data_IF_120164648234
#
_entry.id   IF_120164648234
#
_cell.length_a   1.000
_cell.length_b   1.000
_cell.length_c   1.000
_cell.angle_alpha   90.00
_cell.angle_beta   90.00
_cell.angle_gamma   90.00
#
_symmetry.space_group_name_H-M   'P 1'
#
loop_
_entity.id
_entity.type
_entity.pdbx_description
1 polymer ?
#
# COMPACT_ATOMS: atom_id res chain seq x y z
N UNK A 1 14.10 -14.59 32.62
CA UNK A 1 12.87 -14.31 31.21
C UNK A 1 13.20 -14.07 29.87
N UNK A 2 14.58 -14.28 29.50
CA UNK A 2 15.15 -14.14 28.53
C UNK A 2 14.45 -15.45 26.93
N UNK A 3 14.41 -16.06 27.52
CA UNK A 3 14.04 -17.41 26.70
C UNK A 3 12.53 -17.38 26.12
N UNK A 4 11.26 -16.93 27.79
CA UNK A 4 10.09 -17.07 27.30
C UNK A 4 9.70 -15.72 26.14
N UNK A 5 10.83 -14.40 26.27
CA UNK A 5 10.63 -13.65 25.87
C UNK A 5 10.76 -13.47 23.91
N UNK A 6 12.26 -14.69 23.71
CA UNK A 6 12.12 -14.64 22.10
C UNK A 6 11.51 -16.15 21.64
N UNK A 7 10.57 -16.34 22.61
CA UNK A 7 9.89 -17.97 22.21
C UNK A 7 8.23 -17.23 21.84
N UNK A 8 7.63 -16.35 22.45
CA UNK A 8 6.65 -16.25 22.80
C UNK A 8 6.29 -15.20 21.63
N UNK A 9 6.85 -14.60 20.72
CA UNK A 9 6.62 -13.60 19.60
C UNK A 9 6.40 -14.89 18.24
N UNK A 10 7.18 -15.97 18.41
CA UNK A 10 7.36 -16.99 17.38
C UNK A 10 5.99 -17.69 17.60
N UNK A 11 4.96 -18.18 18.72
CA UNK A 11 3.51 -18.27 18.61
C UNK A 11 2.76 -17.42 18.78
N UNK A 12 2.93 -16.01 18.10
CA UNK A 12 1.73 -14.38 18.17
C UNK A 12 1.49 -15.04 16.96
N UNK A 13 0.69 -16.04 16.39
CA UNK A 13 -0.15 -16.25 15.04
C UNK A 13 -1.13 -14.94 14.89
N UNK A 14 -1.64 -14.48 13.98
CA UNK A 14 -2.21 -13.70 13.30
C UNK A 14 -3.97 -14.81 13.46
N UNK A 15 -5.09 -14.43 14.02
CA UNK A 15 -5.74 -15.57 13.75
C UNK A 15 -6.20 -15.54 11.92
N UNK A 16 -6.18 -14.37 11.72
CA UNK A 16 -6.62 -14.02 10.20
C UNK A 16 -4.94 -15.38 9.41
N UNK A 17 -3.94 -15.16 9.24
CA UNK A 17 -2.66 -15.96 9.15
C UNK A 17 -3.14 -17.65 9.38
N UNK A 18 -3.77 -18.11 10.17
CA UNK A 18 -4.11 -19.57 10.06
C UNK A 18 -5.47 -19.76 9.61
N UNK A 19 -6.57 -18.99 9.93
CA UNK A 19 -8.02 -19.22 8.76
C UNK A 19 -7.23 -19.56 7.61
N UNK A 20 -6.79 -18.46 6.92
CA UNK A 20 -6.49 -18.55 5.18
C UNK A 20 -5.41 -19.65 4.75
N UNK A 21 -4.44 -20.07 6.06
CA UNK A 21 -3.55 -21.35 6.07
C UNK A 21 -4.45 -22.46 5.67
N UNK A 22 -5.38 -22.24 6.79
CA UNK A 22 -6.20 -23.54 6.87
C UNK A 22 -7.15 -24.20 5.43
N UNK A 23 -7.07 -23.06 4.81
CA UNK A 23 -7.48 -22.76 2.79
C UNK A 23 -6.69 -23.18 1.71
N UNK A 24 -5.50 -23.06 2.40
CA UNK A 24 -3.85 -23.73 1.62
C UNK A 24 -4.04 -22.49 1.04
N UNK A 25 -4.04 -20.91 1.84
CA UNK A 25 -3.81 -19.88 0.92
C UNK A 25 -2.42 -19.37 1.58
N UNK A 26 -2.17 -18.19 0.81
CA UNK A 26 -0.90 -16.99 1.47
C UNK A 26 -1.80 -16.22 1.42
N UNK A 27 -1.15 -15.52 2.79
CA UNK A 27 -1.36 -13.99 2.98
C UNK A 27 -0.28 -12.95 2.27
N UNK A 28 -0.72 -12.19 1.52
CA UNK A 28 0.19 -11.11 0.92
C UNK A 28 0.33 -9.74 1.72
N UNK A 29 1.14 -9.81 2.30
CA UNK A 29 1.14 -8.13 3.22
C UNK A 29 1.20 -7.02 2.25
N UNK A 30 1.06 -6.18 1.56
CA UNK A 30 1.60 -4.89 1.45
C UNK A 30 1.98 -3.69 2.37
N UNK A 31 3.11 -2.66 1.81
CA UNK A 31 3.46 -1.67 2.28
C UNK A 31 2.16 -1.10 2.92
N UNK A 32 2.87 -0.32 4.41
CA UNK A 32 1.81 0.72 4.68
C UNK A 32 1.74 1.97 3.82
N UNK A 33 0.84 2.54 3.57
CA UNK A 33 1.06 3.79 3.05
C UNK A 33 1.75 4.04 1.90
N UNK A 34 1.60 2.93 1.20
CA UNK A 34 1.84 2.60 -0.23
C UNK A 34 0.53 1.70 -1.14
N UNK A 35 -0.38 2.57 -1.61
CA UNK A 35 -1.52 2.56 -2.03
C UNK A 35 -1.74 1.90 -3.58
N UNK A 36 -0.71 2.76 -4.16
CA UNK A 36 0.13 2.15 -5.27
C UNK A 36 -0.12 0.72 -5.82
N UNK A 37 0.71 0.30 -4.71
CA UNK A 37 0.78 -1.44 -4.69
C UNK A 37 -0.17 -2.24 -4.42
N UNK A 38 -1.40 -1.61 -4.25
CA UNK A 38 -2.22 -2.20 -3.78
C UNK A 38 -3.58 -2.45 -4.99
N UNK A 39 -3.74 -4.03 -5.91
CA UNK A 39 -4.43 -4.07 -6.75
C UNK A 39 -6.13 -3.48 -6.86
N UNK A 40 -6.26 -3.87 -5.70
CA UNK A 40 -7.92 -3.48 -4.71
C UNK A 40 -8.16 -1.89 -5.07
N UNK A 41 -7.44 -1.01 -4.47
CA UNK A 41 -7.46 -0.01 -4.87
C UNK A 41 -7.81 0.77 -6.05
N UNK A 42 -7.09 0.56 -7.08
CA UNK A 42 -7.59 0.09 -8.43
C UNK A 42 -8.93 0.13 -9.02
N UNK A 43 -9.48 -1.18 -8.32
CA UNK A 43 -10.61 -2.32 -8.80
C UNK A 43 -11.30 -1.13 -7.97
N UNK A 44 -11.47 -0.84 -6.72
CA UNK A 44 -11.91 0.22 -6.43
C UNK A 44 -12.46 1.62 -6.81
N UNK A 45 -11.63 2.39 -7.49
CA UNK A 45 -11.47 3.03 -7.95
C UNK A 45 -12.63 3.00 -9.71
N UNK A 46 -12.47 1.95 -10.12
CA UNK A 46 -13.30 0.94 -11.58
C UNK A 46 -14.81 1.44 -10.73
N UNK A 47 -15.01 0.59 -9.48
CA UNK A 47 -16.54 0.35 -9.43
C UNK A 47 -16.79 1.92 -8.42
N UNK A 48 -16.17 2.90 -7.90
CA UNK A 48 -16.84 4.20 -7.84
C UNK A 48 -16.87 5.07 -8.89
N UNK A 49 -15.90 5.29 -10.04
CA UNK A 49 -16.06 5.68 -11.47
C UNK A 49 -17.83 5.21 -12.06
N UNK A 50 -17.98 3.75 -12.05
CA UNK A 50 -18.82 2.97 -12.50
C UNK A 50 -20.17 3.66 -11.59
N UNK A 51 -20.19 3.75 -10.45
CA UNK A 51 -21.58 3.96 -9.73
C UNK A 51 -22.00 5.87 -9.93
N UNK A 52 -20.97 6.63 -10.21
CA UNK A 52 -20.32 8.21 -10.35
C UNK A 52 -21.24 8.05 -11.15
N UNK A 53 -20.97 7.36 -12.81
CA UNK A 53 -22.04 7.56 -14.20
C UNK A 53 -23.09 7.21 -14.05
N UNK A 54 -23.34 5.91 -13.00
CA UNK A 54 -25.18 5.40 -13.52
C UNK A 54 -25.72 5.67 -12.19
N UNK A 55 -24.93 6.57 -11.23
CA UNK A 55 -26.40 7.07 -10.45
C UNK A 55 -26.96 8.37 -10.87
N UNK A 56 -28.13 8.07 -11.12
CA UNK A 56 -29.10 8.98 -10.91
C UNK A 56 -29.85 9.49 -10.40
N UNK A 57 -30.02 8.57 -8.97
CA UNK A 57 -31.44 8.94 -7.71
C UNK A 57 -30.70 9.08 -6.62
N UNK A 58 -29.38 9.08 -6.64
CA UNK A 58 -28.61 9.19 -4.89
C UNK A 58 -29.03 8.65 -4.11
N UNK A 59 -30.13 7.56 -4.29
CA UNK A 59 -30.94 7.05 -2.45
C UNK A 59 -29.93 5.00 -2.85
N UNK A 60 -29.63 4.87 -1.58
CA UNK A 60 -28.85 3.73 -0.94
C UNK A 60 -29.25 2.53 -1.71
N UNK A 61 -30.43 2.12 -2.07
CA UNK A 61 -31.17 0.92 -2.33
C UNK A 61 -30.35 1.01 -4.12
N UNK A 62 -30.52 1.94 -4.92
CA UNK A 62 -29.95 2.11 -6.04
C UNK A 62 -28.53 1.75 -6.25
N UNK A 63 -27.81 2.51 -5.50
CA UNK A 63 -26.14 2.79 -5.47
C UNK A 63 -25.49 1.83 -4.64
N UNK A 64 -26.67 0.42 -4.18
CA UNK A 64 -26.39 -0.70 -3.43
C UNK A 64 -26.51 -1.91 -4.70
N UNK A 65 -27.42 -1.39 -5.57
CA UNK A 65 -27.24 -2.29 -6.96
C UNK A 65 -26.51 -1.71 -7.84
N UNK A 66 -25.85 -0.57 -7.97
CA UNK A 66 -24.70 -0.44 -8.90
C UNK A 66 -23.30 -0.55 -8.12
N UNK A 67 -22.92 -0.81 -7.14
CA UNK A 67 -21.95 -1.38 -6.47
C UNK A 67 -21.64 -3.03 -6.66
N UNK A 68 -22.71 -3.39 -6.84
CA UNK A 68 -23.11 -5.09 -7.41
C UNK A 68 -22.51 -5.24 -8.56
N UNK A 69 -23.23 -4.51 -9.33
CA UNK A 69 -22.79 -4.35 -11.17
C UNK A 69 -21.28 -3.51 -11.08
N UNK A 70 -21.43 -2.37 -11.22
CA UNK A 70 -19.82 -2.09 -10.97
C UNK A 70 -18.53 -3.29 -10.15
N UNK A 71 -18.74 -4.23 -9.17
CA UNK A 71 -18.09 -4.91 -9.02
C UNK A 71 -17.69 -6.53 -10.17
N UNK A 72 -19.02 -6.61 -10.54
CA UNK A 72 -19.26 -7.75 -11.59
C UNK A 72 -18.54 -7.29 -12.66
N UNK A 73 -18.23 -5.78 -12.93
CA UNK A 73 -18.15 -5.13 -14.39
C UNK A 73 -16.54 -5.41 -13.65
N UNK A 74 -15.53 -5.59 -12.72
CA UNK A 74 -14.05 -6.18 -12.89
C UNK A 74 -13.92 -7.26 -12.77
N UNK A 75 -14.22 -8.03 -13.86
CA UNK A 75 -14.28 -9.74 -14.57
C UNK A 75 -12.98 -9.51 -14.44
N UNK A 76 -12.43 -10.92 -14.64
CA UNK A 76 -11.09 -11.75 -14.72
C UNK A 76 -9.67 -10.65 -15.38
N UNK A 77 -10.19 -10.26 -16.71
CA UNK A 77 -9.33 -9.68 -17.65
C UNK A 77 -9.21 -8.41 -16.93
N UNK A 78 -10.02 -7.62 -16.66
CA UNK A 78 -9.79 -5.97 -16.00
C UNK A 78 -8.60 -6.40 -14.15
N UNK A 79 -8.97 -7.08 -13.67
CA UNK A 79 -8.53 -7.54 -12.45
C UNK A 79 -6.69 -7.91 -13.22
N UNK A 80 -6.92 -8.84 -13.76
CA UNK A 80 -5.32 -9.37 -14.26
C UNK A 80 -4.69 -7.93 -14.69
N UNK A 81 -5.57 -6.88 -15.54
CA UNK A 81 -4.62 -5.46 -15.79
C UNK A 81 -4.65 -4.62 -14.88
N UNK A 82 -5.28 -4.81 -13.27
CA UNK A 82 -4.86 -4.38 -11.93
C UNK A 82 -3.97 -4.38 -11.45
N UNK A 83 -3.89 -6.09 -11.32
CA UNK A 83 -2.54 -6.53 -10.60
C UNK A 83 -1.14 -6.77 -11.80
N UNK A 84 -1.09 -6.35 -12.65
CA UNK A 84 -0.35 -5.75 -13.94
C UNK A 84 0.43 -4.47 -13.58
N UNK A 85 -0.53 -3.60 -13.43
CA UNK A 85 -0.18 -2.25 -13.22
C UNK A 85 0.38 -2.20 -12.00
N UNK A 86 0.17 -2.71 -10.73
CA UNK A 86 0.31 -2.72 -9.45
C UNK A 86 2.09 -3.37 -10.01
N UNK A 87 2.20 -4.74 -10.88
CA UNK A 87 3.75 -5.29 -10.61
C UNK A 87 4.38 -4.17 -11.50
N UNK A 88 4.12 -3.44 -12.78
CA UNK A 88 5.19 -2.66 -13.38
C UNK A 88 5.68 -1.30 -12.59
N UNK A 89 4.82 -0.68 -11.49
CA UNK A 89 4.78 0.53 -10.29
C UNK A 89 5.87 -0.14 -9.19
N UNK A 90 5.93 -1.36 -8.82
CA UNK A 90 6.70 -2.42 -8.19
C UNK A 90 7.78 -2.27 -8.79
N UNK A 91 7.80 -2.51 -10.00
CA UNK A 91 9.45 -2.64 -10.51
C UNK A 91 9.93 -0.91 -11.23
N UNK A 92 8.93 -0.07 -11.42
CA UNK A 92 9.15 1.28 -11.20
C UNK A 92 9.99 1.60 -9.68
N UNK A 93 9.92 1.49 -8.72
CA UNK A 93 10.60 1.87 -7.17
C UNK A 93 11.49 1.13 -7.04
N UNK A 94 11.79 -0.21 -7.53
CA UNK A 94 12.95 -0.48 -7.55
C UNK A 94 14.16 0.28 -8.29
N UNK A 95 13.60 0.90 -9.76
CA UNK A 95 14.02 1.80 -11.09
C UNK A 95 15.02 2.59 -10.14
N UNK A 96 13.80 3.43 -9.66
CA UNK A 96 14.12 4.63 -9.02
C UNK A 96 14.99 4.49 -7.85
N UNK A 97 14.98 3.49 -6.93
CA UNK A 97 15.89 2.76 -5.79
C UNK A 97 17.32 2.97 -6.38
N UNK A 98 17.55 2.17 -7.39
CA UNK A 98 19.10 1.84 -8.13
C UNK A 98 19.40 3.65 -8.49
N UNK A 99 18.99 4.10 -8.78
CA UNK A 99 19.26 5.70 -9.59
C UNK A 99 19.63 6.34 -8.43
N UNK A 100 18.85 6.51 -7.61
CA UNK A 100 18.92 6.92 -5.84
C UNK A 100 20.35 6.67 -5.80
N UNK A 101 20.32 5.98 -5.53
CA UNK A 101 21.74 4.81 -4.92
C UNK A 101 23.23 5.39 -5.68
N UNK A 102 22.77 5.56 -6.93
CA UNK A 102 23.78 5.65 -8.04
C UNK A 102 23.86 7.11 -7.85
N UNK A 103 23.47 8.13 -7.85
CA UNK A 103 23.28 9.33 -7.88
C UNK A 103 23.96 9.99 -6.41
N UNK A 104 23.57 9.02 -5.39
CA UNK A 104 24.48 9.14 -3.61
C UNK A 104 26.10 8.94 -3.59
N UNK A 105 26.00 7.70 -4.62
CA UNK A 105 27.56 7.35 -4.76
C UNK A 105 28.22 8.57 -5.56
N UNK A 106 27.77 9.28 -6.38
CA UNK A 106 28.33 10.00 -7.36
C UNK A 106 28.58 11.04 -6.22
N UNK A 107 27.70 11.85 -5.49
CA UNK A 107 27.79 13.11 -5.30
C UNK A 107 28.77 12.95 -4.23
N UNK A 108 29.48 11.57 -3.48
CA UNK A 108 29.98 11.98 -2.34
C UNK A 108 30.16 11.88 -1.64
N UNK A 109 30.60 12.48 0.49
CA UNK A 109 29.99 12.38 0.84
C UNK A 109 29.90 14.68 1.03
N UNK A 110 28.56 14.69 1.12
CA UNK A 110 27.53 15.82 1.43
C UNK A 110 28.20 15.99 2.82
N UNK A 111 29.39 16.65 3.22
CA UNK A 111 29.63 17.30 4.61
C UNK A 111 28.87 18.50 4.62
N UNK A 112 28.15 18.71 5.12
CA UNK A 112 26.78 19.34 5.43
C UNK A 112 27.91 20.24 6.59
N UNK A 113 28.55 21.41 6.27
CA UNK A 113 28.88 22.68 7.15
C UNK A 113 28.12 22.99 7.57
N UNK A 114 27.66 23.41 8.85
CA UNK A 114 27.01 23.61 9.97
C UNK A 114 27.59 25.27 10.20
N UNK A 115 27.26 26.28 8.88
CA UNK A 115 27.61 27.60 9.07
C UNK A 115 26.21 27.87 9.60
N UNK A 116 26.06 27.86 11.08
CA UNK A 116 25.20 29.37 11.51
C UNK A 116 25.34 29.06 13.17
N UNK A 117 25.44 30.09 14.08
CA UNK A 117 25.22 29.80 15.38
C UNK A 117 24.28 29.25 16.04
N UNK A 118 24.40 28.04 16.46
CA UNK A 118 23.19 27.36 17.19
C UNK A 118 22.63 28.58 19.08
N UNK A 119 22.18 29.70 18.52
CA UNK A 119 22.03 30.40 19.49
C UNK A 119 20.45 29.61 20.16
N UNK A 120 20.38 28.86 20.35
CA UNK A 120 19.31 28.02 20.79
C UNK A 120 18.79 28.91 22.30
N UNK A 121 17.54 30.07 21.95
CA UNK A 121 16.82 31.17 23.46
C UNK A 121 15.97 30.04 23.20
N UNK A 122 16.50 29.30 24.31
CA UNK A 122 14.86 28.45 25.08
C UNK A 122 14.14 29.56 25.95
N UNK A 123 13.24 29.47 24.86
CA UNK A 123 12.42 30.93 26.28
C UNK A 123 10.61 29.88 25.95
N UNK A 124 10.55 28.94 27.48
CA UNK A 124 9.65 27.94 27.24
C UNK A 124 8.45 29.40 27.83
N UNK A 125 7.03 29.32 27.34
CA UNK A 125 5.58 29.45 27.73
C UNK A 125 4.76 28.22 27.55
#
# INVERSE_FOLDING_TARGET
MNIVNRIKPQFNKYVIDEYVKSKNMVVLRLSPYHCELNPIELAWSSVKRYIKMNNSTFKLPDVKKLVIEGVNECGPEKWKNFVNHVINEEKRFWDIDFVVEEVMENLGDCVMTITGDTSYSDSDY
#
